data_IF_014786009454
#
_entry.id   IF_014786009454
#
_cell.length_a   1.000
_cell.length_b   1.000
_cell.length_c   1.000
_cell.angle_alpha   90.00
_cell.angle_beta   90.00
_cell.angle_gamma   90.00
#
_symmetry.space_group_name_H-M   'P 1'
#
loop_
_entity.id
_entity.type
_entity.pdbx_description
1 polymer ?
#
# COMPACT_ATOMS: atom_id res chain seq x y z
N UNK A 1 -38.16 -60.08 -65.99
CA UNK A 1 -37.60 -59.86 -64.67
C UNK A 1 -37.24 -58.11 -64.47
N UNK A 2 -37.07 -57.69 -64.75
CA UNK A 2 -37.22 -56.19 -64.08
C UNK A 2 -38.01 -55.44 -64.02
N UNK A 3 -39.55 -55.23 -64.63
CA UNK A 3 -40.40 -54.95 -63.51
C UNK A 3 -41.13 -55.53 -62.26
N UNK A 4 -41.04 -56.55 -61.97
CA UNK A 4 -40.72 -56.98 -60.53
C UNK A 4 -40.26 -56.65 -59.41
N UNK A 5 -38.75 -56.16 -59.76
CA UNK A 5 -37.47 -55.62 -59.28
C UNK A 5 -38.32 -53.86 -58.41
N UNK A 6 -38.86 -53.29 -59.48
CA UNK A 6 -39.18 -51.73 -59.59
C UNK A 6 -40.53 -51.79 -58.69
N UNK A 7 -40.96 -52.77 -58.09
CA UNK A 7 -42.43 -53.00 -56.98
C UNK A 7 -44.00 -52.94 -58.29
N UNK A 8 -43.74 -53.17 -59.53
CA UNK A 8 -44.84 -53.19 -60.35
C UNK A 8 -45.26 -54.33 -60.83
N UNK A 9 -45.99 -55.09 -59.75
CA UNK A 9 -45.98 -56.36 -59.93
C UNK A 9 -47.49 -56.12 -59.62
N UNK A 10 -48.16 -55.50 -60.17
CA UNK A 10 -49.72 -55.20 -59.70
C UNK A 10 -50.24 -55.86 -60.83
N UNK A 11 -49.92 -54.88 -62.15
CA UNK A 11 -50.49 -55.64 -63.59
C UNK A 11 -50.26 -56.94 -63.94
N UNK A 12 -49.30 -57.62 -63.53
CA UNK A 12 -48.41 -59.30 -63.89
C UNK A 12 -49.38 -59.96 -63.12
N UNK A 13 -50.07 -59.68 -61.63
CA UNK A 13 -50.22 -60.45 -60.55
C UNK A 13 -51.71 -60.50 -61.28
N UNK A 14 -52.31 -59.40 -61.53
CA UNK A 14 -53.54 -59.33 -62.20
C UNK A 14 -54.06 -60.46 -63.56
N UNK A 15 -53.17 -59.98 -64.21
CA UNK A 15 -52.94 -60.72 -65.77
C UNK A 15 -52.90 -62.31 -65.09
N UNK A 16 -52.38 -62.74 -64.88
CA UNK A 16 -51.79 -64.02 -64.24
C UNK A 16 -53.34 -64.49 -63.49
N UNK A 17 -53.87 -63.73 -62.27
CA UNK A 17 -55.11 -64.45 -61.43
C UNK A 17 -56.61 -64.52 -62.48
N UNK A 18 -56.57 -63.52 -63.19
CA UNK A 18 -57.76 -63.68 -64.34
C UNK A 18 -57.42 -64.84 -65.35
N UNK A 19 -56.20 -65.22 -65.81
CA UNK A 19 -56.42 -65.96 -67.35
C UNK A 19 -57.04 -67.29 -67.15
N UNK A 20 -57.38 -67.78 -68.03
CA UNK A 20 -58.65 -68.96 -68.80
C UNK A 20 -57.66 -70.36 -68.24
N UNK A 21 -56.56 -70.06 -68.15
CA UNK A 21 -55.71 -71.34 -67.50
C UNK A 21 -55.19 -71.13 -66.14
N UNK A 22 -54.86 -70.35 -65.56
CA UNK A 22 -54.53 -70.45 -63.97
C UNK A 22 -55.66 -71.05 -63.34
N UNK A 23 -54.93 -71.96 -62.94
CA UNK A 23 -55.23 -73.51 -61.61
C UNK A 23 -55.78 -72.84 -60.29
N UNK A 24 -55.94 -73.55 -60.03
CA UNK A 24 -56.06 -73.60 -58.50
C UNK A 24 -54.21 -73.58 -58.03
N UNK A 25 -53.96 -74.31 -58.44
CA UNK A 25 -52.44 -74.68 -57.83
C UNK A 25 -51.45 -73.18 -58.24
N UNK A 26 -51.48 -72.51 -59.35
CA UNK A 26 -51.05 -71.23 -60.06
C UNK A 26 -51.08 -70.32 -59.50
N UNK A 27 -52.73 -70.28 -59.40
CA UNK A 27 -53.16 -68.73 -58.05
C UNK A 27 -52.54 -69.57 -56.58
N UNK A 28 -52.33 -70.69 -55.74
CA UNK A 28 -51.82 -70.75 -54.23
C UNK A 28 -50.57 -70.65 -54.44
N UNK A 29 -49.78 -70.68 -55.61
CA UNK A 29 -48.14 -70.65 -55.69
C UNK A 29 -47.61 -69.19 -56.04
N UNK A 30 -48.75 -68.12 -57.12
CA UNK A 30 -48.60 -66.86 -56.94
C UNK A 30 -48.84 -66.28 -55.97
N UNK A 31 -50.13 -66.36 -54.96
CA UNK A 31 -50.48 -65.92 -53.93
C UNK A 31 -49.20 -66.12 -52.75
N UNK A 32 -48.83 -66.82 -52.92
CA UNK A 32 -47.78 -67.57 -51.65
C UNK A 32 -46.85 -66.44 -51.84
N UNK A 33 -46.27 -66.44 -53.10
CA UNK A 33 -45.25 -66.02 -53.43
C UNK A 33 -45.17 -64.43 -53.22
N UNK A 34 -46.29 -63.86 -53.70
CA UNK A 34 -46.16 -62.05 -53.42
C UNK A 34 -46.77 -62.12 -51.68
N UNK A 35 -46.99 -62.91 -51.05
CA UNK A 35 -47.30 -63.15 -49.62
C UNK A 35 -46.16 -63.10 -48.92
N UNK A 36 -45.29 -64.05 -49.59
CA UNK A 36 -43.83 -63.91 -48.75
C UNK A 36 -43.19 -62.35 -49.07
N UNK A 37 -42.95 -62.09 -50.55
CA UNK A 37 -42.51 -60.67 -51.04
C UNK A 37 -43.06 -59.79 -50.38
N UNK A 38 -44.24 -59.66 -49.57
CA UNK A 38 -44.73 -58.53 -48.69
C UNK A 38 -44.48 -58.65 -47.33
N UNK A 39 -44.00 -59.69 -46.96
CA UNK A 39 -42.91 -60.15 -45.57
C UNK A 39 -41.60 -59.41 -45.82
N UNK A 40 -41.12 -59.44 -47.02
CA UNK A 40 -39.76 -59.07 -46.79
C UNK A 40 -39.55 -57.54 -47.13
N UNK A 41 -40.58 -57.13 -47.94
CA UNK A 41 -40.30 -56.08 -47.94
C UNK A 41 -40.80 -54.89 -46.35
N UNK A 42 -42.22 -55.78 -46.55
CA UNK A 42 -42.40 -55.13 -44.80
C UNK A 42 -41.56 -54.96 -43.61
N UNK A 43 -40.21 -55.84 -44.12
CA UNK A 43 -39.26 -56.15 -42.84
C UNK A 43 -37.88 -55.55 -43.36
N UNK A 44 -37.72 -55.22 -44.63
CA UNK A 44 -37.00 -54.31 -44.70
C UNK A 44 -37.04 -52.88 -44.72
N UNK A 45 -38.39 -52.51 -44.54
CA UNK A 45 -38.84 -51.06 -44.46
C UNK A 45 -38.94 -51.22 -42.95
N UNK A 46 -39.37 -51.88 -41.88
CA UNK A 46 -39.06 -52.02 -40.48
C UNK A 46 -37.90 -51.23 -39.99
N UNK A 47 -36.65 -52.22 -40.78
CA UNK A 47 -35.14 -51.91 -40.26
C UNK A 47 -34.68 -50.48 -40.96
N UNK A 48 -35.28 -50.35 -41.93
CA UNK A 48 -35.35 -48.52 -42.95
C UNK A 48 -35.68 -47.53 -41.78
N UNK A 49 -36.69 -47.92 -41.26
CA UNK A 49 -37.39 -46.51 -40.42
C UNK A 49 -37.00 -46.84 -39.21
N UNK A 50 -36.22 -48.06 -38.66
CA UNK A 50 -35.83 -48.28 -37.36
C UNK A 50 -34.48 -47.03 -37.63
N UNK A 51 -33.43 -47.37 -38.30
CA UNK A 51 -31.88 -46.67 -38.44
C UNK A 51 -32.49 -45.20 -39.11
N UNK A 52 -33.43 -44.76 -39.61
CA UNK A 52 -34.18 -43.29 -39.48
C UNK A 52 -34.37 -43.12 -38.47
N UNK A 53 -35.12 -43.67 -37.61
CA UNK A 53 -35.57 -42.92 -36.42
C UNK A 53 -34.26 -42.66 -35.38
N UNK A 54 -33.26 -43.64 -35.31
CA UNK A 54 -31.84 -43.74 -34.51
C UNK A 54 -31.36 -42.38 -34.96
N UNK A 55 -31.33 -42.14 -36.04
CA UNK A 55 -30.28 -41.09 -37.06
C UNK A 55 -30.99 -40.01 -36.78
N UNK A 56 -32.37 -39.60 -36.66
CA UNK A 56 -33.24 -38.41 -35.97
C UNK A 56 -32.52 -38.19 -35.03
N UNK A 57 -32.69 -39.21 -33.75
CA UNK A 57 -32.81 -39.20 -32.14
C UNK A 57 -30.95 -38.54 -32.06
N UNK A 58 -30.03 -38.95 -32.60
CA UNK A 58 -29.17 -39.00 -32.86
C UNK A 58 -28.41 -37.29 -33.38
N UNK A 59 -28.96 -37.23 -34.17
CA UNK A 59 -28.83 -35.53 -34.73
C UNK A 59 -29.58 -34.67 -33.62
N UNK A 60 -30.89 -34.74 -33.02
CA UNK A 60 -31.32 -33.95 -32.13
C UNK A 60 -30.36 -34.00 -31.30
N UNK A 61 -29.83 -34.79 -30.63
CA UNK A 61 -28.34 -35.14 -29.48
C UNK A 61 -28.00 -33.92 -30.01
N UNK A 62 -27.01 -34.33 -31.13
CA UNK A 62 -26.13 -33.46 -31.55
C UNK A 62 -26.66 -31.80 -31.37
N UNK A 63 -28.05 -31.74 -32.14
CA UNK A 63 -27.86 -30.52 -32.20
C UNK A 63 -27.90 -29.40 -30.80
N UNK A 64 -28.63 -29.96 -29.85
CA UNK A 64 -28.77 -29.56 -28.55
C UNK A 64 -27.72 -29.50 -27.91
N UNK A 65 -26.51 -30.56 -28.45
CA UNK A 65 -24.85 -30.22 -27.39
C UNK A 65 -24.59 -29.39 -28.37
N UNK A 66 -24.78 -28.75 -29.41
CA UNK A 66 -23.80 -28.24 -30.57
C UNK A 66 -24.48 -26.93 -29.35
N UNK A 67 -25.83 -26.80 -29.90
CA UNK A 67 -26.63 -25.61 -29.44
C UNK A 67 -25.99 -24.63 -27.67
N UNK A 68 -25.93 -25.67 -27.03
CA UNK A 68 -25.46 -25.25 -25.65
C UNK A 68 -23.99 -24.99 -25.48
N UNK A 69 -22.72 -25.12 -26.13
CA UNK A 69 -21.68 -25.21 -26.61
C UNK A 69 -21.38 -23.96 -27.14
N UNK A 70 -22.26 -22.95 -28.14
CA UNK A 70 -22.51 -22.22 -29.00
C UNK A 70 -22.90 -21.30 -28.30
N UNK A 71 -24.34 -21.16 -26.83
CA UNK A 71 -24.85 -20.21 -26.12
C UNK A 71 -23.45 -20.03 -25.54
N UNK A 72 -22.36 -20.90 -24.34
CA UNK A 72 -21.52 -20.75 -23.70
C UNK A 72 -20.59 -19.79 -24.76
N UNK A 73 -20.19 -20.30 -25.48
CA UNK A 73 -19.08 -19.48 -26.47
C UNK A 73 -19.28 -18.50 -26.42
N UNK A 74 -20.58 -17.97 -27.13
CA UNK A 74 -21.17 -16.65 -27.33
C UNK A 74 -21.43 -15.77 -26.00
N UNK A 75 -21.65 -16.29 -24.88
CA UNK A 75 -21.77 -15.51 -23.27
C UNK A 75 -19.98 -15.58 -23.05
N UNK A 76 -19.31 -16.37 -23.23
CA UNK A 76 -17.99 -16.18 -22.66
C UNK A 76 -17.47 -14.98 -23.61
N UNK A 77 -17.43 -15.26 -24.94
CA UNK A 77 -16.80 -14.08 -26.10
C UNK A 77 -17.26 -12.88 -25.64
N UNK A 78 -18.41 -12.56 -24.84
CA UNK A 78 -19.54 -11.00 -24.61
C UNK A 78 -18.97 -11.01 -23.29
N UNK A 79 -18.59 -11.64 -22.48
CA UNK A 79 -18.04 -11.13 -20.87
C UNK A 79 -16.37 -10.46 -21.13
N UNK A 80 -15.85 -11.51 -22.62
CA UNK A 80 -14.34 -11.48 -22.34
C UNK A 80 -14.02 -9.56 -23.31
N UNK A 81 -15.32 -9.61 -24.54
CA UNK A 81 -15.29 -7.99 -24.95
C UNK A 81 -15.77 -7.22 -24.22
N UNK A 82 -16.50 -7.08 -22.83
CA UNK A 82 -16.88 -6.18 -21.87
C UNK A 82 -15.45 -6.02 -21.05
N UNK A 83 -15.11 -6.97 -20.94
CA UNK A 83 -13.46 -6.82 -19.77
C UNK A 83 -12.37 -6.12 -20.59
N UNK A 84 -12.20 -6.40 -21.85
CA UNK A 84 -11.46 -6.08 -23.10
C UNK A 84 -11.39 -4.56 -23.07
N UNK A 85 -12.86 -4.21 -23.19
CA UNK A 85 -13.46 -2.57 -23.39
C UNK A 85 -13.06 -1.58 -22.03
N UNK A 86 -13.56 -2.15 -21.33
CA UNK A 86 -12.93 -1.62 -20.06
C UNK A 86 -11.36 -1.40 -19.56
N UNK A 87 -10.90 -2.48 -19.90
CA UNK A 87 -9.20 -2.41 -19.83
C UNK A 87 -8.55 -1.73 -20.71
N UNK A 88 -9.55 -0.89 -22.24
CA UNK A 88 -9.19 -0.74 -23.23
C UNK A 88 -9.66 1.07 -22.62
N UNK A 89 -10.44 1.13 -21.93
CA UNK A 89 -10.78 2.85 -21.67
C UNK A 89 -10.11 3.19 -20.15
N UNK A 90 -9.67 2.14 -19.14
CA UNK A 90 -8.61 2.43 -17.85
C UNK A 90 -7.54 2.41 -18.87
N UNK A 91 -6.90 1.81 -19.65
CA UNK A 91 -6.07 2.18 -20.42
C UNK A 91 -5.74 3.65 -20.83
N UNK A 92 -6.94 4.03 -21.93
CA UNK A 92 -6.60 5.51 -21.98
C UNK A 92 -7.01 6.62 -21.20
N UNK A 93 -7.48 6.44 -20.25
CA UNK A 93 -7.67 6.85 -18.96
C UNK A 93 -6.22 7.37 -18.36
N UNK A 94 -5.62 6.67 -18.23
CA UNK A 94 -4.21 6.35 -17.41
C UNK A 94 -3.33 6.85 -18.54
N UNK A 95 -3.15 6.72 -19.91
CA UNK A 95 -2.23 7.30 -20.68
C UNK A 95 -2.97 8.86 -20.87
N UNK A 96 -4.03 9.35 -20.50
CA UNK A 96 -4.53 10.98 -20.76
C UNK A 96 -3.82 11.32 -19.63
N UNK A 97 -4.21 10.98 -18.07
CA UNK A 97 -3.43 11.39 -16.85
C UNK A 97 -1.84 11.60 -17.22
N UNK A 98 -0.99 10.52 -17.81
CA UNK A 98 -0.12 10.48 -17.67
C UNK A 98 0.70 11.94 -18.41
N UNK A 99 0.04 11.81 -20.06
CA UNK A 99 -0.05 13.10 -20.40
C UNK A 99 0.14 14.68 -19.98
N UNK A 100 -1.23 14.59 -19.10
CA UNK A 100 -1.49 15.86 -18.10
C UNK A 100 -0.58 15.79 -17.41
N UNK A 101 0.07 14.82 -17.12
CA UNK A 101 0.91 15.21 -15.65
C UNK A 101 2.73 15.42 -16.42
N UNK A 102 3.13 14.94 -17.43
CA UNK A 102 3.99 15.63 -18.42
C UNK A 102 3.95 16.21 -18.69
N UNK A 103 2.76 17.21 -19.19
CA UNK A 103 2.80 18.37 -19.71
C UNK A 103 3.19 19.76 -18.44
N UNK A 104 2.17 19.06 -17.53
CA UNK A 104 2.63 20.15 -16.12
C UNK A 104 3.89 20.04 -15.40
N UNK A 105 4.64 18.70 -15.51
CA UNK A 105 5.87 18.68 -15.54
C UNK A 105 6.99 19.60 -15.93
N UNK A 106 7.04 19.45 -17.44
CA UNK A 106 7.72 20.56 -18.58
C UNK A 106 7.33 21.89 -18.58
N UNK A 107 5.67 22.37 -18.00
CA UNK A 107 5.57 23.48 -17.66
C UNK A 107 6.43 24.14 -16.61
N UNK A 108 6.01 23.28 -15.53
CA UNK A 108 6.67 23.60 -14.11
C UNK A 108 8.44 23.94 -14.19
N UNK A 109 9.03 22.96 -15.08
CA UNK A 109 10.62 22.96 -15.65
C UNK A 109 11.03 24.29 -16.21
N UNK A 110 9.67 25.03 -17.01
CA UNK A 110 10.41 25.91 -17.96
C UNK A 110 10.06 26.65 -17.07
N UNK A 111 8.94 27.33 -16.13
CA UNK A 111 8.73 28.40 -15.10
C UNK A 111 10.10 28.54 -14.30
N UNK A 112 10.80 27.21 -14.15
CA UNK A 112 11.59 27.15 -12.91
C UNK A 112 12.87 27.65 -14.10
N UNK A 113 13.44 27.81 -15.52
CA UNK A 113 13.86 27.76 -15.98
C UNK A 113 13.84 29.00 -16.06
N UNK A 114 12.70 29.92 -16.32
CA UNK A 114 12.69 31.11 -16.34
C UNK A 114 12.94 31.92 -15.49
N UNK A 115 12.03 31.48 -14.34
CA UNK A 115 12.80 32.09 -12.78
C UNK A 115 14.27 32.38 -12.77
N UNK A 116 14.68 31.47 -12.65
CA UNK A 116 16.38 31.49 -12.70
C UNK A 116 17.11 31.90 -13.38
N UNK A 117 16.60 32.12 -14.78
CA UNK A 117 17.36 32.93 -15.75
C UNK A 117 17.12 34.92 -15.78
N UNK A 118 16.00 34.83 -14.98
CA UNK A 118 15.43 36.53 -14.51
C UNK A 118 16.04 36.42 -13.36
N UNK A 119 16.45 36.05 -12.40
CA UNK A 119 17.86 35.85 -11.09
C UNK A 119 18.76 35.32 -11.06
N UNK A 120 19.78 35.21 -12.27
CA UNK A 120 21.26 34.20 -11.88
C UNK A 120 21.77 34.77 -10.75
N UNK A 121 21.67 36.06 -9.70
CA UNK A 121 22.74 36.35 -8.88
C UNK A 121 21.93 35.84 -7.35
N UNK A 122 20.80 35.22 -7.69
CA UNK A 122 20.09 34.50 -5.79
C UNK A 122 20.78 33.79 -5.65
N UNK A 123 21.42 32.84 -6.27
CA UNK A 123 22.66 32.18 -4.84
C UNK A 123 23.78 32.90 -4.30
N UNK A 124 24.04 34.10 -5.02
CA UNK A 124 25.61 34.68 -4.52
C UNK A 124 24.67 35.55 -3.48
N UNK A 125 23.24 35.77 -4.06
CA UNK A 125 23.01 36.82 -2.85
C UNK A 125 22.23 36.34 -1.66
N UNK A 126 22.48 34.73 -1.76
CA UNK A 126 21.87 33.88 -0.64
C UNK A 126 23.05 33.69 0.17
N UNK A 127 23.93 33.26 -0.44
CA UNK A 127 25.74 33.45 0.25
C UNK A 127 25.81 34.67 0.60
N UNK A 128 25.88 35.98 0.21
CA UNK A 128 26.22 36.97 0.72
C UNK A 128 25.38 37.15 2.19
N UNK A 129 23.78 37.00 1.90
CA UNK A 129 22.97 36.64 3.12
C UNK A 129 23.37 35.80 4.51
N UNK A 130 24.14 34.96 4.56
CA UNK A 130 24.57 34.03 5.05
C UNK A 130 25.95 34.34 5.44
N UNK A 131 26.73 35.12 4.89
CA UNK A 131 28.37 35.25 4.99
C UNK A 131 27.76 36.82 6.05
N UNK A 132 26.83 37.85 5.76
CA UNK A 132 26.37 39.15 6.66
C UNK A 132 25.57 38.87 7.88
N UNK A 133 25.09 37.43 8.13
CA UNK A 133 24.31 36.69 9.30
C UNK A 133 25.64 36.39 10.11
N UNK A 134 26.47 35.65 9.79
CA UNK A 134 27.96 35.34 10.61
C UNK A 134 28.80 36.62 11.08
N UNK A 135 28.53 38.25 10.25
CA UNK A 135 29.51 38.74 10.43
C UNK A 135 28.63 39.63 11.65
N UNK A 136 27.71 39.36 11.71
CA UNK A 136 27.11 40.35 12.42
C UNK A 136 27.07 39.75 13.98
N UNK A 137 27.10 37.99 13.72
CA UNK A 137 27.04 37.52 14.89
C UNK A 137 28.24 37.54 15.71
N UNK A 138 29.46 37.77 14.84
CA UNK A 138 30.70 38.12 15.56
C UNK A 138 30.96 39.18 15.76
N UNK A 139 30.63 40.41 15.06
CA UNK A 139 30.33 41.62 15.45
C UNK A 139 29.96 42.00 17.44
N UNK A 140 28.14 41.05 17.06
CA UNK A 140 27.72 41.68 18.39
C UNK A 140 28.85 40.49 19.76
N UNK A 141 29.65 39.57 19.16
CA UNK A 141 30.38 38.64 20.15
C UNK A 141 31.36 39.60 20.64
N UNK A 142 31.95 40.38 19.48
CA UNK A 142 33.40 41.39 20.30
C UNK A 142 32.60 42.33 20.59
N UNK A 143 31.57 43.10 20.38
CA UNK A 143 31.25 44.02 21.00
C UNK A 143 30.77 43.85 22.95
N UNK A 144 30.15 42.62 22.75
CA UNK A 144 29.91 42.59 24.36
C UNK A 144 31.24 41.79 24.55
N UNK A 145 32.54 40.97 24.25
CA UNK A 145 34.17 41.55 25.00
C UNK A 145 34.45 42.50 25.30
N UNK A 146 34.60 43.76 24.21
CA UNK A 146 35.05 45.33 24.48
C UNK A 146 33.88 45.36 25.37
N UNK A 147 33.04 45.62 25.78
CA UNK A 147 31.85 46.00 26.72
C UNK A 147 31.98 44.71 27.82
N UNK A 148 32.35 43.95 27.83
CA UNK A 148 33.15 43.56 29.60
C UNK A 148 34.51 43.89 29.58
N UNK A 149 35.58 43.81 28.68
CA UNK A 149 36.64 44.68 29.17
C UNK A 149 36.99 45.87 29.65
N UNK A 150 36.11 46.58 28.89
CA UNK A 150 35.33 47.79 29.39
C UNK A 150 34.88 48.45 30.40
N UNK A 151 34.02 47.73 31.16
CA UNK A 151 33.53 47.29 32.71
C UNK A 151 34.71 46.99 33.27
N UNK A 152 35.59 46.21 32.78
CA UNK A 152 36.39 45.83 34.10
C UNK A 152 37.91 46.88 33.98
N UNK A 153 37.63 47.54 33.08
CA UNK A 153 38.75 48.93 33.18
C UNK A 153 37.99 49.88 34.02
N UNK A 154 36.90 50.26 33.70
CA UNK A 154 36.30 51.30 34.48
C UNK A 154 36.14 50.53 36.18
N UNK A 155 35.96 49.26 36.36
CA UNK A 155 35.70 48.68 37.87
C UNK A 155 37.25 49.07 38.89
N UNK A 156 38.14 48.68 37.75
CA UNK A 156 39.39 48.86 38.45
C UNK A 156 39.93 50.42 38.31
N UNK A 157 39.27 51.10 37.34
CA UNK A 157 39.26 52.82 37.65
C UNK A 157 38.40 53.24 39.10
N UNK A 158 37.37 52.60 39.18
CA UNK A 158 36.36 53.04 40.12
C UNK A 158 37.11 52.35 41.54
N UNK A 159 37.61 51.44 41.86
CA UNK A 159 38.08 50.67 42.56
C UNK A 159 39.68 51.53 43.11
N UNK A 160 39.75 51.84 42.36
CA UNK A 160 41.44 53.13 42.43
C UNK A 160 40.80 54.53 43.12
N UNK A 161 39.39 54.59 42.64
CA UNK A 161 38.45 56.33 42.87
C UNK A 161 38.01 56.46 44.15
N UNK A 162 37.02 55.04 44.46
CA UNK A 162 36.19 55.04 44.98
C UNK A 162 36.44 54.36 46.68
N UNK A 163 35.63 54.30 47.88
CA UNK A 163 35.56 53.90 49.09
C UNK A 163 35.18 52.25 49.30
N UNK A 164 35.85 51.45 50.01
CA UNK A 164 35.69 50.00 50.03
C UNK A 164 34.37 50.21 51.11
N UNK A 165 32.62 49.29 50.63
CA UNK A 165 32.36 49.08 51.43
C UNK A 165 31.60 47.87 50.66
N UNK A 166 31.60 46.85 51.56
CA UNK A 166 30.63 45.40 51.72
C UNK A 166 29.65 45.16 50.88
N UNK A 167 29.46 44.06 50.09
CA UNK A 167 27.96 43.39 50.33
C UNK A 167 27.74 42.34 50.30
N UNK A 168 27.60 41.62 50.97
CA UNK A 168 27.12 40.12 50.86
C UNK A 168 25.67 39.87 50.73
N UNK A 169 25.46 39.25 49.87
CA UNK A 169 24.41 38.42 49.69
C UNK A 169 24.12 37.39 48.20
N UNK A 170 24.28 36.12 48.03
CA UNK A 170 22.99 35.38 47.62
C UNK A 170 22.77 33.95 47.80
N UNK A 171 22.49 33.46 48.74
CA UNK A 171 22.38 32.14 48.94
C UNK A 171 21.36 31.47 47.62
N UNK A 172 21.81 30.76 46.82
CA UNK A 172 20.98 29.85 46.17
C UNK A 172 20.30 29.01 45.91
N UNK A 173 19.19 28.64 46.21
CA UNK A 173 18.29 27.77 46.83
C UNK A 173 18.97 26.37 45.97
N UNK A 174 18.78 25.37 46.84
CA UNK A 174 19.19 23.79 46.78
C UNK A 174 18.27 23.09 45.96
N UNK A 175 18.80 22.47 44.48
CA UNK A 175 17.84 21.55 43.23
C UNK A 175 17.98 20.42 44.89
N UNK A 176 16.66 19.17 44.65
CA UNK A 176 16.68 17.70 45.09
C UNK A 176 17.56 17.12 44.00
N UNK A 177 18.39 16.15 44.63
CA UNK A 177 19.16 15.22 44.64
C UNK A 177 18.93 14.69 43.09
N UNK A 178 20.70 14.74 42.51
CA UNK A 178 20.34 14.08 40.93
C UNK A 178 20.32 12.73 40.55
N UNK A 179 19.58 12.29 40.52
CA UNK A 179 19.24 10.78 40.43
C UNK A 179 20.18 10.62 39.31
N UNK A 180 21.47 9.85 39.29
CA UNK A 180 22.02 9.18 38.37
C UNK A 180 21.40 7.86 37.15
N UNK A 181 21.62 8.27 36.07
CA UNK A 181 21.60 7.17 35.18
C UNK A 181 22.68 7.04 34.33
N UNK A 182 24.15 6.84 35.06
CA UNK A 182 24.86 7.16 34.57
C UNK A 182 24.87 5.80 33.28
N UNK A 183 25.83 5.96 32.16
CA UNK A 183 25.72 5.09 30.78
C UNK A 183 24.11 4.23 30.20
N UNK A 184 23.29 5.12 30.55
CA UNK A 184 21.86 4.90 29.91
C UNK A 184 21.91 5.74 28.53
N UNK A 185 20.81 5.15 27.69
CA UNK A 185 20.77 5.41 26.06
C UNK A 185 19.45 6.06 26.53
N UNK A 186 18.58 7.21 26.40
CA UNK A 186 17.63 7.92 26.41
C UNK A 186 16.81 8.49 25.70
N UNK A 187 15.68 8.11 24.38
CA UNK A 187 15.11 8.64 23.23
C UNK A 187 14.40 9.22 23.45
N UNK A 188 14.23 10.42 23.46
CA UNK A 188 12.57 11.29 23.12
C UNK A 188 12.24 11.49 21.75
N UNK A 189 10.77 10.55 21.75
CA UNK A 189 10.54 10.45 20.67
C UNK A 189 9.27 11.54 20.56
N UNK A 190 9.15 13.01 19.57
CA UNK A 190 7.62 14.17 19.95
C UNK A 190 8.78 15.09 20.58
N UNK A 191 8.07 15.94 20.37
CA UNK A 191 8.15 17.55 21.15
C UNK A 191 8.54 18.56 20.58
N UNK A 192 8.39 19.72 20.61
CA UNK A 192 8.61 21.20 20.11
C UNK A 192 9.72 21.58 19.83
N UNK A 193 10.45 21.43 18.86
CA UNK A 193 11.78 21.95 18.65
C UNK A 193 12.13 22.92 19.23
N UNK A 194 11.82 23.59 19.91
CA UNK A 194 12.69 24.56 21.29
C UNK A 194 12.37 24.05 22.23
N UNK A 195 12.24 23.17 22.65
CA UNK A 195 12.37 22.46 24.03
C UNK A 195 13.21 21.17 24.01
N UNK A 196 14.08 20.70 22.80
CA UNK A 196 14.27 19.82 22.62
C UNK A 196 15.92 19.92 23.21
N UNK A 197 16.48 20.95 23.39
CA UNK A 197 18.18 21.42 24.06
C UNK A 197 17.69 21.40 25.72
N UNK A 198 16.32 22.05 26.18
CA UNK A 198 16.21 21.66 27.42
C UNK A 198 16.18 19.90 28.01
N UNK A 199 15.31 19.10 27.48
CA UNK A 199 15.57 17.80 27.37
C UNK A 199 16.80 17.31 27.53
N UNK A 200 17.72 17.63 26.74
CA UNK A 200 18.75 17.15 26.07
C UNK A 200 19.67 17.57 27.31
N UNK A 201 19.50 18.94 28.45
CA UNK A 201 20.20 19.13 29.41
C UNK A 201 19.88 18.71 30.50
N UNK A 202 18.35 17.86 30.89
CA UNK A 202 18.20 17.23 32.00
C UNK A 202 18.66 16.15 31.35
N UNK A 203 18.47 15.49 30.34
CA UNK A 203 19.50 13.92 30.78
C UNK A 203 20.14 13.78 30.77
N UNK A 204 21.14 14.42 29.57
CA UNK A 204 23.14 14.67 30.10
C UNK A 204 23.48 15.15 31.36
N UNK A 205 22.35 15.89 32.50
CA UNK A 205 22.42 16.26 33.48
C UNK A 205 22.19 14.97 34.70
N UNK A 206 21.67 13.99 33.92
CA UNK A 206 21.64 12.92 34.89
C UNK A 206 22.64 11.70 34.63
N UNK A 207 23.48 12.38 33.80
CA UNK A 207 25.17 11.42 33.06
C UNK A 207 24.46 9.93 32.28
N UNK A 208 22.91 10.39 30.99
CA UNK A 208 22.45 9.93 30.40
C UNK A 208 22.70 10.22 28.96
N UNK A 209 23.00 9.50 27.87
CA UNK A 209 23.25 9.93 26.31
C UNK A 209 21.44 10.19 26.25
N UNK A 210 21.53 11.61 25.10
CA UNK A 210 20.47 11.55 24.97
C UNK A 210 20.16 11.57 22.72
N UNK A 211 19.21 10.84 22.66
CA UNK A 211 18.64 11.01 21.46
C UNK A 211 17.09 11.52 21.29
N UNK A 212 17.12 12.15 20.18
CA UNK A 212 16.10 12.37 19.70
C UNK A 212 15.60 12.16 18.40
N UNK A 213 14.30 11.92 18.51
CA UNK A 213 13.45 11.63 16.79
C UNK A 213 12.32 12.47 17.16
N UNK A 214 11.83 13.37 16.48
CA UNK A 214 10.67 14.59 16.06
C UNK A 214 9.36 13.83 15.41
N UNK A 215 9.26 12.34 16.05
CA UNK A 215 7.82 11.58 15.59
C UNK A 215 7.37 11.77 14.11
N UNK A 216 8.00 12.21 13.04
CA UNK A 216 8.06 11.99 11.79
C UNK A 216 7.34 13.19 11.15
N UNK A 217 7.68 14.50 11.33
CA UNK A 217 7.21 15.34 10.77
C UNK A 217 8.52 16.25 10.01
N UNK A 218 10.09 15.64 10.30
CA UNK A 218 11.07 15.55 9.04
C UNK A 218 11.86 14.64 9.04
N UNK A 219 12.18 13.62 10.51
CA UNK A 219 12.66 12.55 10.24
C UNK A 219 11.85 11.22 9.32
N UNK A 220 13.03 10.82 8.06
CA UNK A 220 12.07 9.57 7.31
C UNK A 220 11.82 8.76 8.60
N UNK A 221 10.86 7.36 8.59
CA UNK A 221 10.29 6.86 9.40
C UNK A 221 11.26 5.65 9.55
N UNK A 222 11.83 5.40 8.20
CA UNK A 222 13.08 4.15 8.52
C UNK A 222 14.21 4.68 9.82
N UNK A 223 14.41 5.86 9.99
CA UNK A 223 15.55 6.29 11.37
C UNK A 223 14.64 5.63 12.68
N UNK A 224 13.91 5.47 12.94
CA UNK A 224 13.10 5.44 14.30
C UNK A 224 13.37 3.96 14.63
N UNK A 225 13.32 3.11 13.88
CA UNK A 225 13.46 1.45 14.11
C UNK A 225 14.88 1.56 14.75
N UNK A 226 16.38 2.13 14.22
CA UNK A 226 17.31 2.27 15.00
C UNK A 226 17.89 2.88 16.08
N UNK A 227 17.23 3.84 16.55
CA UNK A 227 16.77 4.72 17.39
C UNK A 227 16.28 3.79 18.50
N UNK A 228 15.17 3.38 18.42
CA UNK A 228 14.46 2.97 19.62
C UNK A 228 15.51 1.02 19.60
N UNK A 229 16.27 0.76 18.88
CA UNK A 229 16.88 -0.35 19.20
C UNK A 229 18.07 -0.13 19.77
N UNK A 230 18.84 0.88 19.59
CA UNK A 230 19.66 1.77 20.58
C UNK A 230 19.33 1.98 22.05
N UNK A 231 18.10 2.58 21.91
CA UNK A 231 17.67 3.39 23.21
C UNK A 231 17.68 2.03 24.73
N UNK A 232 17.64 2.48 25.79
CA UNK A 232 17.57 1.59 26.93
C UNK A 232 15.97 2.36 27.77
N UNK A 233 15.61 3.15 27.60
CA UNK A 233 14.59 4.26 27.79
C UNK A 233 13.81 4.55 27.04
N UNK A 234 12.62 4.92 26.41
CA UNK A 234 11.72 5.53 25.68
C UNK A 234 10.47 6.81 25.88
N UNK A 235 11.48 7.82 26.19
CA UNK A 235 10.27 8.85 26.43
C UNK A 235 8.92 9.40 25.19
N UNK A 236 7.86 9.01 25.14
CA UNK A 236 7.13 9.27 24.25
C UNK A 236 6.09 10.41 24.35
N UNK A 237 6.37 11.31 23.91
CA UNK A 237 5.35 13.01 23.64
C UNK A 237 3.98 12.49 23.33
N UNK A 238 3.13 12.06 23.46
CA UNK A 238 1.81 11.71 22.93
C UNK A 238 1.09 13.20 22.35
N UNK A 239 1.53 13.84 22.53
CA UNK A 239 0.69 14.77 21.58
C UNK A 239 1.95 16.04 20.41
N UNK A 240 2.75 15.17 20.27
CA UNK A 240 3.91 16.11 19.62
C UNK A 240 4.12 15.02 18.12
N UNK A 241 3.44 13.68 18.24
CA UNK A 241 3.65 12.59 16.82
C UNK A 241 3.07 12.74 16.16
N UNK A 242 3.02 11.74 15.34
CA UNK A 242 2.07 11.29 14.50
C UNK A 242 1.30 9.91 14.75
N UNK A 243 0.11 9.96 14.44
CA UNK A 243 -0.13 8.28 14.72
C UNK A 243 0.47 7.58 14.20
N UNK A 244 1.62 7.25 13.61
CA UNK A 244 2.34 5.63 12.99
C UNK A 244 3.18 5.77 13.75
N UNK A 245 4.07 6.91 14.63
CA UNK A 245 5.13 6.83 14.92
C UNK A 245 4.86 6.56 16.62
N UNK A 246 3.31 6.72 17.32
CA UNK A 246 2.93 6.29 18.04
C UNK A 246 2.64 5.16 18.49
N UNK A 247 1.79 4.14 17.41
CA UNK A 247 1.79 2.82 17.17
C UNK A 247 3.10 2.22 17.16
N UNK A 248 4.11 2.62 16.38
CA UNK A 248 5.45 1.92 16.47
C UNK A 248 6.36 2.10 17.57
N UNK A 249 6.73 2.96 18.04
CA UNK A 249 6.97 3.33 19.65
C UNK A 249 6.64 2.18 20.79
N UNK A 250 4.98 2.04 20.53
CA UNK A 250 4.53 0.88 21.54
C UNK A 250 4.32 -0.20 21.11
N UNK A 251 4.39 -0.72 20.08
CA UNK A 251 4.69 -2.18 19.41
C UNK A 251 6.08 -2.30 19.55
N UNK A 252 7.11 -1.78 19.07
CA UNK A 252 8.22 -2.00 19.29
C UNK A 252 8.55 -2.37 21.16
N UNK A 253 8.36 -1.14 21.54
CA UNK A 253 8.58 -1.39 23.14
C UNK A 253 7.92 -2.54 24.09
N UNK A 254 6.57 -2.94 23.81
CA UNK A 254 6.37 -4.26 23.86
C UNK A 254 6.47 -5.26 23.15
N UNK A 255 7.08 -5.86 22.17
CA UNK A 255 7.77 -6.95 21.54
C UNK A 255 9.05 -6.91 22.43
N UNK A 256 10.21 -6.15 22.01
CA UNK A 256 11.14 -5.88 23.35
C UNK A 256 11.45 -5.90 24.33
N UNK A 257 10.29 -5.49 24.96
CA UNK A 257 10.32 -5.56 26.58
C UNK A 257 11.07 -4.03 27.17
N UNK A 258 11.23 -3.20 26.03
CA UNK A 258 11.94 -1.70 26.14
C UNK A 258 11.00 -1.32 26.94
N UNK A 259 11.62 0.05 27.70
CA UNK A 259 10.85 0.43 29.10
C UNK A 259 10.57 2.04 28.17
N UNK A 260 9.30 2.47 28.17
CA UNK A 260 8.19 3.02 27.68
C UNK A 260 7.39 3.80 28.54
N UNK A 261 7.69 5.05 28.59
CA UNK A 261 6.94 6.33 28.94
C UNK A 261 6.06 6.69 28.32
N UNK A 262 5.01 7.36 28.42
CA UNK A 262 4.30 8.27 27.31
C UNK A 262 3.73 9.56 28.31
N UNK A 263 4.11 10.77 28.03
CA UNK A 263 3.87 11.89 28.46
C UNK A 263 2.82 12.72 27.30
N UNK A 264 1.55 12.93 28.01
CA UNK A 264 0.35 13.43 27.01
C UNK A 264 1.01 15.09 26.84
N UNK A 265 1.71 15.54 28.07
CA UNK A 265 1.85 17.30 27.76
C UNK A 265 3.10 17.08 27.64
N UNK A 266 3.55 18.23 26.39
CA UNK A 266 5.08 18.29 26.30
C UNK A 266 5.67 19.71 27.05
N UNK A 267 6.28 19.62 28.17
CA UNK A 267 6.51 20.48 28.90
C UNK A 267 7.43 19.93 29.72
N UNK A 268 8.58 20.58 30.04
CA UNK A 268 9.76 20.37 30.91
C UNK A 268 9.57 20.00 32.15
N UNK A 269 8.72 19.96 32.82
CA UNK A 269 8.42 19.53 34.36
C UNK A 269 8.11 18.40 34.07
N UNK A 270 7.04 17.83 33.07
CA UNK A 270 6.13 17.00 32.74
C UNK A 270 7.37 15.36 32.27
N UNK A 271 8.53 16.18 31.67
CA UNK A 271 9.48 15.39 31.17
C UNK A 271 10.50 14.97 32.28
N UNK A 272 11.04 16.71 33.04
CA UNK A 272 11.58 15.99 34.50
C UNK A 272 11.09 14.79 35.34
N UNK A 273 9.75 15.01 35.17
CA UNK A 273 8.87 13.97 36.62
C UNK A 273 8.93 12.94 35.56
N UNK A 274 8.67 12.58 34.12
CA UNK A 274 8.84 11.41 33.44
C UNK A 274 10.74 10.49 33.66
N UNK A 275 11.33 11.38 33.63
CA UNK A 275 13.01 11.18 33.59
C UNK A 275 13.02 10.46 35.37
N UNK A 276 12.14 10.74 36.12
CA UNK A 276 12.43 10.85 37.97
C UNK A 276 11.88 9.56 38.15
N UNK A 277 10.48 9.63 37.49
CA UNK A 277 9.43 8.13 37.60
C UNK A 277 10.93 7.23 37.09
N UNK A 278 11.43 7.17 35.79
CA UNK A 278 12.09 6.10 35.30
C UNK A 278 13.68 6.30 36.45
N UNK A 279 14.13 6.70 36.67
CA UNK A 279 14.74 6.64 38.11
C UNK A 279 14.44 5.90 39.06
N UNK A 280 13.44 6.50 39.66
CA UNK A 280 13.27 5.97 40.73
C UNK A 280 12.75 3.63 40.77
N UNK A 281 12.28 3.89 39.56
CA UNK A 281 11.72 2.38 39.06
C UNK A 281 12.98 1.52 38.77
N UNK A 282 14.09 1.97 38.69
CA UNK A 282 15.80 1.51 38.62
C UNK A 282 16.06 1.39 39.89
N UNK A 283 15.95 1.87 40.91
CA UNK A 283 16.60 2.11 41.95
C UNK A 283 15.95 1.03 42.89
N UNK A 284 14.34 0.83 42.64
CA UNK A 284 13.83 -0.65 43.04
C UNK A 284 13.95 -1.71 42.58
N UNK A 285 14.35 -1.83 41.53
CA UNK A 285 14.87 -3.18 40.79
C UNK A 285 16.50 -3.97 41.00
N UNK A 286 17.35 -2.93 41.19
CA UNK A 286 18.56 -3.00 41.94
C UNK A 286 18.60 -3.65 43.00
N UNK A 287 17.42 -3.24 43.69
CA UNK A 287 17.41 -3.90 45.63
C UNK A 287 16.85 -5.52 45.38
N UNK A 288 16.19 -6.24 44.39
CA UNK A 288 15.70 -7.43 44.70
C UNK A 288 16.59 -8.37 44.11
#
# INVERSE_FOLDING_TARGET
RGRAAEGQIAGALWATLTHPRCDEWLEMRVLGQVHMLQHQVGAAQRVDVARHRELAAEHQALARDYAEVQQRVTVWSQERAREQQAWEQERLQLRAAQIGLCTQLAQAREQLAHWQAARPDLPEREQLRERLAEQIERNQALQREVNRLSSRVAAVVDAATGPVLASVAAEADLPPAPVKLDHRVILCVGGRGGSVPQYRQAVEGCGAQFLHHDGGDEHKPAQLEPQLAAADLVICQTGCISHDAYWRVKDHCKRHGKRCVFVETPSRTAFERALAQAAADEGAAATS
#
